data_IF_466888957203
#
_entry.id   IF_466888957203
#
_cell.length_a   1.000
_cell.length_b   1.000
_cell.length_c   1.000
_cell.angle_alpha   90.00
_cell.angle_beta   90.00
_cell.angle_gamma   90.00
#
_symmetry.space_group_name_H-M   'P 1'
#
loop_
_entity.id
_entity.type
_entity.pdbx_description
1 polymer ?
#
# COMPACT_ATOMS: atom_id res chain seq x y z
N UNK A 1 -3.75 -7.45 16.82
CA UNK A 1 -4.99 -7.13 15.83
C UNK A 1 -4.20 -6.44 14.83
N UNK A 2 -3.19 -5.70 14.36
CA UNK A 2 -2.23 -5.43 13.28
C UNK A 2 -3.01 -4.56 12.50
N UNK A 3 -3.72 -3.40 13.41
CA UNK A 3 -4.63 -2.42 13.31
C UNK A 3 -3.72 -0.79 12.18
N UNK A 4 -2.17 -0.77 12.68
CA UNK A 4 -1.38 -0.11 12.01
C UNK A 4 0.13 -1.04 11.43
N UNK A 5 0.51 -1.05 10.39
CA UNK A 5 1.76 -1.65 10.06
C UNK A 5 2.66 -1.39 10.87
N UNK A 6 3.79 -1.74 10.76
CA UNK A 6 5.54 -1.71 10.79
C UNK A 6 6.19 -2.56 9.98
N UNK A 7 7.32 -1.91 9.84
CA UNK A 7 8.30 -2.27 8.91
C UNK A 7 10.19 -1.94 9.37
N UNK A 8 10.47 -3.45 9.38
CA UNK A 8 12.08 -3.21 9.73
C UNK A 8 12.78 -3.56 8.83
N UNK A 9 14.08 -3.37 8.62
CA UNK A 9 15.42 -3.96 8.18
C UNK A 9 16.73 -3.91 9.13
N UNK A 10 17.07 -4.97 9.34
CA UNK A 10 18.29 -4.86 9.99
C UNK A 10 19.43 -6.00 9.23
N UNK A 11 21.03 -5.17 9.85
CA UNK A 11 21.84 -5.83 9.15
C UNK A 11 23.26 -5.88 10.15
N UNK A 12 24.28 -6.38 10.13
CA UNK A 12 24.99 -6.02 11.24
C UNK A 12 25.41 -4.89 11.42
N UNK A 13 25.11 -3.61 11.06
CA UNK A 13 25.51 -2.62 10.99
C UNK A 13 24.40 -1.86 12.02
N UNK A 14 23.21 -1.93 11.43
CA UNK A 14 21.85 -1.38 11.76
C UNK A 14 20.82 -1.69 11.85
N UNK A 15 19.77 -1.58 12.83
CA UNK A 15 18.38 -1.92 12.63
C UNK A 15 17.50 -0.34 12.15
N UNK A 16 16.97 -0.60 11.49
CA UNK A 16 16.50 0.73 10.97
C UNK A 16 14.73 -0.15 11.47
N UNK A 17 13.87 1.30 11.61
CA UNK A 17 11.66 0.85 11.77
C UNK A 17 11.39 2.02 11.40
N UNK A 18 9.98 1.59 10.74
CA UNK A 18 9.09 2.70 9.67
C UNK A 18 7.92 2.03 10.02
N UNK A 19 6.96 3.00 9.88
CA UNK A 19 5.70 2.37 9.26
C UNK A 19 5.32 2.48 8.36
N UNK A 20 6.09 2.77 7.53
CA UNK A 20 5.99 2.98 5.82
C UNK A 20 7.15 1.81 4.53
N UNK A 21 6.86 1.09 3.99
CA UNK A 21 7.87 0.53 3.77
C UNK A 21 9.02 1.47 2.69
N UNK A 22 8.37 2.06 1.76
CA UNK A 22 9.12 2.90 0.74
C UNK A 22 9.97 3.93 1.50
N UNK A 23 10.06 4.42 2.83
CA UNK A 23 10.66 4.83 3.66
C UNK A 23 11.97 4.26 4.02
N UNK A 24 12.18 2.96 3.85
CA UNK A 24 13.06 2.37 4.25
C UNK A 24 13.77 1.98 2.89
N UNK A 25 13.30 1.36 2.02
CA UNK A 25 13.54 1.78 0.62
C UNK A 25 14.75 2.52 -0.19
N UNK A 26 13.91 4.02 0.08
CA UNK A 26 14.45 5.00 -0.16
C UNK A 26 15.96 5.61 0.52
N UNK A 27 15.93 5.24 1.59
CA UNK A 27 16.71 5.37 2.66
C UNK A 27 17.55 5.09 2.74
N UNK A 28 17.51 3.73 2.36
CA UNK A 28 18.63 2.38 2.47
C UNK A 28 18.96 1.93 1.37
N UNK A 29 18.48 2.47 0.16
CA UNK A 29 18.52 1.64 -1.28
C UNK A 29 18.15 -0.07 -1.48
N UNK A 30 16.82 -0.31 0.04
CA UNK A 30 16.38 -1.86 -0.47
C UNK A 30 15.83 -2.18 -0.88
N UNK A 31 15.79 -3.56 -1.39
CA UNK A 31 14.28 -3.71 -2.24
C UNK A 31 13.04 -4.24 -1.47
N UNK A 32 12.21 -4.33 -2.04
CA UNK A 32 11.17 -4.64 -1.20
C UNK A 32 11.36 -6.19 -0.15
N UNK A 33 11.77 -7.45 -0.81
CA UNK A 33 12.12 -8.37 -0.43
C UNK A 33 13.15 -8.35 1.22
N UNK A 34 13.62 -7.53 1.45
CA UNK A 34 14.19 -7.40 2.02
C UNK A 34 14.16 -6.75 3.64
N UNK A 35 12.87 -5.52 3.38
CA UNK A 35 12.23 -5.25 4.21
C UNK A 35 11.53 -6.29 4.56
N UNK A 36 11.19 -6.62 6.47
CA UNK A 36 10.33 -7.00 6.87
C UNK A 36 9.18 -6.59 7.77
N UNK A 37 8.13 -7.39 7.57
CA UNK A 37 6.83 -6.64 8.68
C UNK A 37 7.09 -7.27 9.79
N UNK A 38 6.95 -6.47 10.69
CA UNK A 38 6.46 -6.61 12.21
C UNK A 38 4.89 -7.57 12.05
N UNK A 39 4.87 -9.07 12.97
CA UNK A 39 3.72 -9.32 12.96
C UNK A 39 2.82 -8.49 14.13
N UNK A 40 1.50 -8.78 14.09
CA UNK A 40 0.77 -8.38 15.62
C UNK A 40 0.64 -8.76 16.88
N UNK A 41 1.17 -7.89 17.22
CA UNK A 41 1.96 -8.26 19.37
C UNK A 41 3.16 -8.22 19.13
N UNK A 42 4.26 -8.31 17.82
CA UNK A 42 5.41 -8.26 17.91
C UNK A 42 6.19 -7.09 18.43
N UNK A 43 7.47 -7.27 19.60
CA UNK A 43 8.49 -6.25 19.59
C UNK A 43 9.75 -6.19 18.93
N UNK A 44 10.35 -5.60 18.26
CA UNK A 44 11.89 -5.77 18.15
C UNK A 44 12.58 -4.71 19.62
N UNK A 45 13.50 -5.22 19.83
CA UNK A 45 14.36 -5.16 21.17
C UNK A 45 15.85 -4.83 20.86
N UNK A 46 16.23 -4.22 20.50
CA UNK A 46 17.63 -3.57 20.58
C UNK A 46 18.30 -3.18 21.85
N UNK A 47 19.30 -4.04 22.36
CA UNK A 47 20.03 -3.38 23.28
C UNK A 47 21.03 -2.54 23.25
N UNK A 48 21.92 -1.98 24.50
CA UNK A 48 22.99 -1.37 24.37
C UNK A 48 24.23 -1.78 23.64
N UNK A 49 24.14 -3.09 24.03
CA UNK A 49 25.54 -3.38 22.77
C UNK A 49 24.84 -3.59 21.88
N UNK A 50 24.01 -3.84 21.15
CA UNK A 50 23.56 -3.57 19.79
C UNK A 50 22.80 -4.74 19.52
N UNK A 51 22.35 -5.85 19.91
CA UNK A 51 22.06 -7.16 19.76
C UNK A 51 20.16 -6.87 19.87
N UNK A 52 19.94 -7.17 18.69
CA UNK A 52 18.59 -7.21 18.29
C UNK A 52 17.68 -8.25 18.20
N UNK A 53 16.70 -8.28 18.82
CA UNK A 53 15.86 -9.81 19.48
C UNK A 53 14.63 -9.54 18.87
N UNK A 54 13.55 -10.50 18.64
CA UNK A 54 12.43 -10.26 18.54
C UNK A 54 11.76 -10.85 19.25
N UNK A 55 10.38 -10.70 19.58
CA UNK A 55 9.93 -10.85 20.74
C UNK A 55 8.43 -11.11 20.59
N UNK A 56 7.26 -11.69 20.60
CA UNK A 56 6.14 -11.95 20.90
C UNK A 56 5.42 -11.64 22.12
N UNK A 57 5.00 -10.24 22.04
CA UNK A 57 5.24 -9.69 23.91
C UNK A 57 3.30 -10.10 23.92
N UNK A 58 2.67 -10.12 22.97
CA UNK A 58 0.53 -10.04 22.71
C UNK A 58 0.66 -11.10 22.02
N UNK A 59 -0.27 -12.44 22.74
CA UNK A 59 -0.97 -13.11 21.48
C UNK A 59 -1.66 -12.40 20.39
N UNK A 60 -1.38 -12.95 19.01
CA UNK A 60 -1.84 -12.48 17.92
C UNK A 60 -3.29 -13.15 18.24
N UNK A 61 -4.07 -12.18 17.88
CA UNK A 61 -5.51 -12.37 18.13
C UNK A 61 -6.61 -12.52 16.63
N UNK A 62 -5.52 -12.35 15.61
CA UNK A 62 -6.42 -12.20 14.39
C UNK A 62 -5.69 -10.96 13.14
N UNK A 63 -5.90 -10.83 12.57
CA UNK A 63 -5.86 -9.54 11.92
C UNK A 63 -7.12 -8.61 11.36
N UNK A 64 -6.52 -7.49 11.88
CA UNK A 64 -7.93 -6.32 11.79
C UNK A 64 -6.64 -5.24 10.71
N UNK A 65 -6.28 -5.22 10.00
CA UNK A 65 -5.71 -4.24 9.26
C UNK A 65 -6.60 -3.18 8.96
N UNK A 66 -6.35 -2.08 8.87
CA UNK A 66 -6.97 -0.88 8.83
C UNK A 66 -7.32 -0.35 7.47
N UNK A 67 -7.90 -0.74 6.66
CA UNK A 67 -8.59 -0.09 5.25
C UNK A 67 -7.69 1.36 4.65
N UNK A 68 -7.86 1.89 5.63
CA UNK A 68 -7.36 3.64 5.80
C UNK A 68 -6.26 3.31 5.46
N UNK A 69 -5.07 2.63 6.36
CA UNK A 69 -3.54 2.44 5.99
C UNK A 69 -3.53 1.59 4.64
N UNK A 70 -4.00 1.49 4.10
CA UNK A 70 -4.10 0.96 2.77
C UNK A 70 -4.41 1.72 1.68
N UNK A 71 -5.43 3.05 1.82
CA UNK A 71 -5.88 3.98 0.60
C UNK A 71 -5.73 5.36 0.84
N UNK A 72 -5.45 5.38 2.47
CA UNK A 72 -4.84 6.80 2.78
C UNK A 72 -3.41 7.17 3.25
N UNK A 73 -3.03 6.38 4.05
CA UNK A 73 -1.24 6.60 5.51
C UNK A 73 -0.73 5.99 4.34
N UNK A 74 -0.81 5.08 4.00
CA UNK A 74 0.52 3.98 2.46
C UNK A 74 0.69 4.93 1.65
N UNK A 75 1.62 5.11 1.36
CA UNK A 75 2.56 5.49 -0.10
C UNK A 75 2.28 4.85 -1.75
N UNK A 76 1.61 5.70 -2.33
CA UNK A 76 1.50 5.25 -3.62
C UNK A 76 2.35 4.50 -4.14
N UNK A 77 3.99 4.85 -3.61
CA UNK A 77 5.04 4.18 -4.66
C UNK A 77 5.48 3.28 -3.81
N UNK A 78 4.77 2.76 -3.30
CA UNK A 78 4.82 1.35 -2.38
C UNK A 78 4.33 0.08 -4.11
N UNK A 79 4.98 -0.65 -3.91
CA UNK A 79 4.67 -1.47 -5.44
C UNK A 79 3.37 -2.44 -5.22
N UNK A 80 2.94 -2.45 -3.99
CA UNK A 80 1.65 -3.35 -3.63
C UNK A 80 0.54 -2.62 -3.17
N UNK A 81 0.67 -1.54 -2.49
CA UNK A 81 -0.38 -0.49 -2.58
C UNK A 81 -0.75 0.40 -4.01
N UNK A 82 0.00 0.36 -4.73
CA UNK A 82 0.02 1.12 -6.06
C UNK A 82 -0.51 0.41 -7.08
N UNK A 83 -0.19 -0.82 -6.86
CA UNK A 83 -1.18 -2.31 -7.40
C UNK A 83 -2.19 -2.36 -7.14
N UNK A 84 -3.14 -2.42 -5.86
CA UNK A 84 -4.02 -2.63 -4.93
C UNK A 84 -5.38 -1.50 -5.15
N UNK A 85 -3.97 -0.10 -5.21
CA UNK A 85 -4.89 1.05 -5.67
C UNK A 85 -5.17 1.37 -7.07
N UNK A 86 -4.35 0.57 -8.18
CA UNK A 86 -4.76 0.62 -9.53
C UNK A 86 -6.06 -0.14 -9.50
N UNK A 87 -5.81 -1.72 -9.08
CA UNK A 87 -6.98 -2.57 -9.17
C UNK A 87 -8.43 -1.90 -8.84
N UNK A 88 -8.46 -1.08 -7.42
CA UNK A 88 -9.47 -0.57 -7.01
C UNK A 88 -10.08 0.55 -8.38
N UNK A 89 -9.25 1.20 -8.59
CA UNK A 89 -9.99 2.30 -9.72
C UNK A 89 -10.26 1.26 -11.12
N UNK A 90 -9.65 -0.11 -11.58
CA UNK A 90 -10.22 -0.57 -12.29
C UNK A 90 -11.19 -1.58 -12.08
N UNK A 91 -11.81 -1.70 -11.06
CA UNK A 91 -13.30 -2.20 -10.53
C UNK A 91 -14.62 -0.91 -10.81
N UNK A 92 -13.96 0.39 -10.53
CA UNK A 92 -14.75 1.20 -10.81
C UNK A 92 -15.42 1.50 -12.44
N UNK A 93 -14.98 1.10 -13.20
CA UNK A 93 -14.74 0.87 -14.56
C UNK A 93 -16.30 0.82 -15.11
N UNK A 94 -17.03 -0.72 -14.60
CA UNK A 94 -18.47 -0.33 -15.06
C UNK A 94 -19.45 0.19 -14.62
N UNK A 95 -19.17 0.45 -13.13
CA UNK A 95 -19.82 1.27 -12.16
C UNK A 95 -20.09 3.23 -12.88
N UNK A 96 -18.80 3.13 -13.25
CA UNK A 96 -18.67 4.64 -13.85
C UNK A 96 -19.44 4.53 -14.82
N UNK A 97 -19.22 3.88 -16.09
CA UNK A 97 -19.78 3.87 -17.76
C UNK A 97 -21.15 3.56 -17.17
N UNK A 98 -21.70 3.34 -16.13
CA UNK A 98 -23.45 3.03 -16.53
C UNK A 98 -23.72 4.49 -15.90
N UNK A 99 -22.81 4.98 -14.61
CA UNK A 99 -23.07 6.17 -14.31
C UNK A 99 -24.06 7.42 -15.14
N UNK A 100 -22.49 7.23 -16.38
CA UNK A 100 -22.59 8.12 -17.66
C UNK A 100 -23.47 7.72 -19.25
N UNK A 101 -24.02 6.57 -18.57
CA UNK A 101 -24.79 6.13 -19.74
C UNK A 101 -24.03 5.38 -21.11
N UNK A 102 -22.51 5.31 -20.78
CA UNK A 102 -21.70 5.19 -21.52
C UNK A 102 -21.82 6.32 -22.47
N UNK A 103 -21.72 7.16 -22.48
CA UNK A 103 -21.52 8.67 -22.96
C UNK A 103 -19.71 9.03 -22.73
N UNK A 104 -18.95 8.56 -23.36
CA UNK A 104 -17.49 8.71 -23.11
C UNK A 104 -17.25 9.56 -23.45
N UNK A 105 -17.98 10.51 -24.80
CA UNK A 105 -17.52 11.26 -25.68
C UNK A 105 -17.84 12.86 -25.01
N UNK A 106 -18.87 12.53 -24.04
CA UNK A 106 -18.98 14.26 -23.49
C UNK A 106 -18.69 14.13 -21.81
N UNK A 107 -17.60 12.93 -21.09
CA UNK A 107 -17.44 12.97 -20.58
C UNK A 107 -16.40 12.98 -19.36
N UNK A 108 -15.95 13.87 -18.74
CA UNK A 108 -14.30 14.35 -18.07
C UNK A 108 -14.50 13.35 -16.66
N UNK A 109 -13.29 12.73 -16.73
CA UNK A 109 -12.85 11.80 -15.91
C UNK A 109 -11.65 12.60 -14.90
N UNK A 110 -12.10 12.58 -13.54
CA UNK A 110 -11.43 14.01 -12.89
C UNK A 110 -11.10 12.69 -11.31
N UNK A 111 -10.04 12.90 -10.55
CA UNK A 111 -9.99 12.58 -9.65
C UNK A 111 -9.61 13.39 -8.78
N UNK A 112 -9.39 13.83 -6.91
CA UNK A 112 -8.97 14.61 -6.17
C UNK A 112 -7.71 13.95 -5.64
N UNK A 113 -6.91 14.91 -5.87
CA UNK A 113 -5.29 14.57 -5.83
C UNK A 113 -5.38 14.27 -4.10
N UNK A 114 -4.15 13.88 -3.77
CA UNK A 114 -2.91 12.94 -4.36
C UNK A 114 -3.54 11.40 -4.04
N UNK A 115 -4.51 11.00 -3.88
CA UNK A 115 -4.50 9.76 -2.96
C UNK A 115 -5.10 9.13 -3.76
N UNK A 116 -6.35 9.70 -5.03
CA UNK A 116 -6.67 9.06 -6.11
C UNK A 116 -6.24 8.78 -6.99
N UNK A 117 -4.93 8.83 -7.51
CA UNK A 117 -4.17 9.35 -8.55
C UNK A 117 -3.95 7.69 -9.19
N UNK A 118 -3.49 7.21 -8.63
CA UNK A 118 -3.10 5.60 -8.55
C UNK A 118 -4.93 4.71 -9.24
N UNK A 119 -5.63 5.18 -8.44
CA UNK A 119 -6.97 4.45 -8.89
C UNK A 119 -7.28 5.44 -10.07
N UNK A 120 -7.46 6.63 -10.90
CA UNK A 120 -7.84 7.22 -11.53
C UNK A 120 -6.66 6.46 -12.72
N UNK A 121 -5.40 5.89 -12.76
CA UNK A 121 -4.67 4.98 -13.87
C UNK A 121 -5.93 3.74 -13.78
N UNK A 122 -5.93 3.45 -13.00
CA UNK A 122 -6.64 1.98 -13.06
C UNK A 122 -8.03 2.27 -14.29
N UNK A 123 -8.92 3.55 -13.31
CA UNK A 123 -9.81 3.35 -14.17
C UNK A 123 -10.05 3.50 -15.62
N UNK A 124 -9.08 4.69 -16.58
CA UNK A 124 -8.58 5.03 -17.54
C UNK A 124 -8.41 3.54 -17.59
N UNK A 125 -7.49 3.13 -17.44
CA UNK A 125 -7.07 1.84 -18.21
C UNK A 125 -8.33 1.13 -18.34
N UNK A 126 -9.29 0.73 -17.57
CA UNK A 126 -10.43 0.05 -17.47
C UNK A 126 -10.83 0.44 -18.82
N UNK A 127 -12.01 1.81 -19.05
CA UNK A 127 -12.63 2.46 -20.12
C UNK A 127 -11.77 2.06 -21.23
N UNK A 128 -10.33 2.12 -21.35
CA UNK A 128 -9.45 2.07 -22.63
C UNK A 128 -9.72 0.66 -22.96
N UNK A 129 -10.10 -0.40 -21.92
CA UNK A 129 -10.23 -1.71 -22.42
C UNK A 129 -11.72 -2.08 -23.24
N UNK A 130 -12.33 -1.47 -22.44
CA UNK A 130 -14.10 -1.05 -22.85
C UNK A 130 -14.12 -0.53 -23.98
N UNK A 131 -13.56 0.24 -24.61
CA UNK A 131 -13.27 0.97 -25.90
C UNK A 131 -12.72 -0.01 -26.75
N UNK A 132 -11.95 -0.55 -26.82
CA UNK A 132 -11.21 -1.62 -27.53
C UNK A 132 -11.51 -2.87 -27.91
N UNK A 133 -12.68 -2.99 -26.66
CA UNK A 133 -13.34 -4.71 -26.76
C UNK A 133 -14.83 -4.53 -27.47
N UNK A 134 -15.10 -3.27 -28.31
CA UNK A 134 -16.54 -3.14 -28.78
C UNK A 134 -16.07 -3.10 -30.24
#
# INVERSE_FOLDING_TARGET
WGIRPGFYYKNDEIVVVASERPVLQTTFDLECEDIQELQPGEAIIVNKAGECSMHQLVPQRGDAACSFERIYFSRGCDRDIYNERKKLGEQLTDPVLKAVDYDINNTVLSCIPNTAEEAIYGLVQGCERWLTER
#
